data_IF_187047324443
#
_entry.id   IF_187047324443
#
_cell.length_a   1.000
_cell.length_b   1.000
_cell.length_c   1.000
_cell.angle_alpha   90.00
_cell.angle_beta   90.00
_cell.angle_gamma   90.00
#
_symmetry.space_group_name_H-M   'P 1'
#
loop_
_entity.id
_entity.type
_entity.pdbx_description
1 polymer ?
#
# COMPACT_ATOMS: atom_id res chain seq x y z
N UNK A 1 -22.31 -5.40 55.04
CA UNK A 1 -21.56 -4.69 54.09
C UNK A 1 -22.02 -4.80 52.83
N UNK A 2 -22.17 -4.09 51.94
CA UNK A 2 -22.13 -4.14 50.11
C UNK A 2 -20.88 -4.33 50.02
N UNK A 3 -20.63 -5.04 48.73
CA UNK A 3 -19.71 -5.06 48.17
C UNK A 3 -19.13 -3.63 47.72
N UNK A 4 -19.80 -2.82 46.90
CA UNK A 4 -19.39 -1.40 46.73
C UNK A 4 -18.87 -0.78 47.87
N UNK A 5 -19.19 -0.58 49.33
CA UNK A 5 -18.83 -0.22 50.03
C UNK A 5 -17.38 -0.56 50.98
N UNK A 6 -17.02 -2.18 50.48
CA UNK A 6 -15.44 -2.70 50.29
C UNK A 6 -14.69 -2.31 49.50
N UNK A 7 -15.25 -1.36 48.17
CA UNK A 7 -14.33 -1.47 47.20
C UNK A 7 -14.14 -0.22 47.47
N UNK A 8 -14.72 0.83 47.66
CA UNK A 8 -14.80 2.42 48.07
C UNK A 8 -13.83 2.52 49.24
N UNK A 9 -14.35 1.78 50.18
CA UNK A 9 -13.70 1.59 51.26
C UNK A 9 -12.13 1.58 51.05
N UNK A 10 -11.22 0.41 50.61
CA UNK A 10 -10.14 0.20 49.65
C UNK A 10 -9.43 0.90 48.70
N UNK A 11 -10.41 2.04 47.96
CA UNK A 11 -10.02 2.67 47.17
C UNK A 11 -9.77 4.11 47.80
N UNK A 12 -10.66 4.46 48.87
CA UNK A 12 -10.22 5.41 49.91
C UNK A 12 -9.19 5.72 50.49
N UNK A 13 -8.82 4.29 51.10
CA UNK A 13 -7.22 3.78 52.08
C UNK A 13 -6.21 4.20 51.92
N UNK A 14 -6.21 3.36 50.34
CA UNK A 14 -5.15 3.56 49.67
C UNK A 14 -5.27 4.12 48.11
N UNK A 15 -5.28 5.53 48.53
CA UNK A 15 -5.32 6.34 47.25
C UNK A 15 -4.41 6.65 46.41
N UNK A 16 -3.55 7.02 46.75
CA UNK A 16 -1.78 7.10 45.99
C UNK A 16 -1.14 5.53 45.53
N UNK A 17 -1.78 4.67 45.76
CA UNK A 17 -1.39 3.32 45.16
C UNK A 17 -2.45 2.78 43.56
N UNK A 18 -3.82 3.62 44.46
CA UNK A 18 -4.55 3.42 43.30
C UNK A 18 -4.64 4.14 41.80
N UNK A 19 -4.25 5.53 42.50
CA UNK A 19 -4.28 6.19 41.25
C UNK A 19 -2.63 6.03 40.59
N UNK A 20 -1.75 5.43 40.66
CA UNK A 20 -0.55 5.21 40.33
C UNK A 20 -0.65 4.13 39.86
N UNK A 21 -1.76 3.02 40.07
CA UNK A 21 -1.79 1.51 39.15
C UNK A 21 -2.55 1.96 38.18
N UNK A 22 -3.78 3.15 37.94
CA UNK A 22 -4.16 3.82 37.03
C UNK A 22 -3.16 4.31 36.07
N UNK A 23 -2.57 5.33 36.54
CA UNK A 23 -1.56 5.86 35.82
C UNK A 23 -0.46 5.01 35.01
N UNK A 24 -0.21 3.62 35.41
CA UNK A 24 0.44 2.92 34.74
C UNK A 24 0.16 2.33 34.12
N UNK A 25 -1.73 1.82 34.04
CA UNK A 25 -2.17 1.38 33.24
C UNK A 25 -2.58 2.08 32.15
N UNK A 26 -2.56 3.04 32.04
CA UNK A 26 -3.40 4.25 31.09
C UNK A 26 -1.75 4.64 30.37
N UNK A 27 -0.54 4.38 31.31
CA UNK A 27 0.95 4.80 30.47
C UNK A 27 0.74 3.46 29.92
N UNK A 28 0.72 2.34 30.03
CA UNK A 28 0.48 0.95 28.95
C UNK A 28 0.01 0.78 27.69
N UNK A 29 -1.29 1.30 27.87
CA UNK A 29 -2.63 1.42 27.10
C UNK A 29 -1.70 2.42 25.87
N UNK A 30 -1.67 3.96 26.54
CA UNK A 30 -0.81 4.77 25.76
C UNK A 30 0.14 4.68 24.81
N UNK A 31 0.94 3.83 25.42
CA UNK A 31 2.15 2.96 24.70
C UNK A 31 2.34 2.12 23.61
N UNK A 32 0.45 1.48 23.16
CA UNK A 32 0.17 0.54 22.37
C UNK A 32 -0.60 1.83 20.75
N UNK A 33 -0.40 3.05 21.33
CA UNK A 33 -0.65 3.57 20.10
C UNK A 33 -0.13 3.99 19.06
N UNK A 34 0.93 3.51 19.59
CA UNK A 34 2.69 3.58 18.56
C UNK A 34 2.26 2.21 17.26
N UNK A 35 1.11 1.63 17.54
CA UNK A 35 1.31 0.25 16.94
C UNK A 35 0.27 0.25 16.00
N UNK A 36 -1.13 2.03 16.13
CA UNK A 36 -1.97 1.93 15.81
C UNK A 36 -1.44 2.38 13.73
N UNK A 37 -2.13 1.13 13.18
CA UNK A 37 -2.12 1.39 11.51
C UNK A 37 -3.21 1.75 10.90
N UNK A 38 -3.25 3.09 10.08
CA UNK A 38 -4.11 3.47 9.38
C UNK A 38 -4.69 2.53 7.69
N UNK A 39 -5.74 2.06 7.42
CA UNK A 39 -6.19 1.86 6.58
C UNK A 39 -6.92 2.38 5.52
N UNK A 40 -6.16 3.26 4.36
CA UNK A 40 -6.10 3.71 3.55
C UNK A 40 -7.14 3.01 2.17
N UNK A 41 -7.22 2.05 2.03
CA UNK A 41 -7.59 0.95 1.13
C UNK A 41 -9.08 1.17 1.79
N UNK A 42 -10.26 1.17 0.44
CA UNK A 42 -11.81 1.04 0.90
C UNK A 42 -11.80 -0.46 1.39
N UNK A 43 -13.10 -0.33 2.31
CA UNK A 43 -13.14 -1.19 3.26
C UNK A 43 -13.85 -2.67 2.65
N UNK A 44 -12.95 -3.75 2.11
CA UNK A 44 -13.60 -4.94 1.97
C UNK A 44 -15.29 -5.14 2.39
N UNK A 45 -16.08 -5.24 2.17
CA UNK A 45 -17.72 -5.59 2.73
C UNK A 45 -17.63 -7.01 2.89
N UNK A 46 -17.00 -7.67 2.99
CA UNK A 46 -16.88 -9.36 2.79
C UNK A 46 -16.05 -9.44 3.65
N UNK A 47 -16.30 -10.83 4.43
CA UNK A 47 -15.01 -11.40 5.33
C UNK A 47 -14.22 -12.44 4.84
N UNK A 48 -12.85 -11.93 5.48
CA UNK A 48 -11.60 -12.71 4.50
C UNK A 48 -11.86 -13.92 4.29
N UNK A 49 -12.83 -15.02 4.83
CA UNK A 49 -12.86 -16.27 5.01
C UNK A 49 -13.73 -16.22 3.54
N UNK A 50 -14.50 -15.09 3.01
CA UNK A 50 -16.01 -15.60 1.84
C UNK A 50 -14.62 -16.02 0.48
N UNK A 51 -15.40 -16.78 0.07
CA UNK A 51 -15.04 -17.28 -0.70
C UNK A 51 -14.75 -16.70 -2.32
N UNK A 52 -15.15 -15.31 -2.48
CA UNK A 52 -14.89 -14.19 -3.29
C UNK A 52 -14.09 -13.20 -3.18
N UNK A 53 -13.06 -13.43 -2.16
CA UNK A 53 -12.45 -12.86 -1.50
C UNK A 53 -10.79 -13.95 -1.41
N UNK A 54 -11.22 -15.02 -1.64
CA UNK A 54 -10.27 -16.03 -1.39
C UNK A 54 -9.83 -15.77 -3.21
N UNK A 55 -10.98 -15.85 -4.29
CA UNK A 55 -10.93 -15.65 -5.95
C UNK A 55 -10.09 -14.75 -5.68
N UNK A 56 -10.28 -13.43 -5.72
CA UNK A 56 -9.78 -12.18 -5.60
C UNK A 56 -8.33 -12.23 -5.50
N UNK A 57 -8.00 -12.61 -3.99
CA UNK A 57 -6.71 -12.88 -3.45
C UNK A 57 -5.48 -13.80 -4.47
N UNK A 58 -6.36 -14.61 -4.67
CA UNK A 58 -5.68 -15.81 -6.08
C UNK A 58 -5.61 -14.76 -7.43
N UNK A 59 -6.16 -13.60 -7.73
CA UNK A 59 -6.07 -13.09 -8.97
C UNK A 59 -5.27 -11.98 -8.64
N UNK A 60 -5.15 -11.57 -7.60
CA UNK A 60 -4.03 -10.87 -7.36
C UNK A 60 -2.61 -11.05 -7.04
N UNK A 61 -2.92 -12.48 -6.82
CA UNK A 61 -1.66 -13.20 -6.85
C UNK A 61 -1.11 -13.46 -8.07
N UNK A 62 -1.44 -14.17 -9.76
CA UNK A 62 -1.09 -13.71 -10.50
C UNK A 62 -0.93 -12.65 -11.43
N UNK A 63 -1.91 -11.72 -11.50
CA UNK A 63 -2.09 -10.49 -12.05
C UNK A 63 -1.41 -8.95 -11.35
N UNK A 64 -1.26 -9.18 -10.20
CA UNK A 64 -1.20 -7.72 -9.16
C UNK A 64 -2.06 -7.25 -8.89
N UNK A 65 -1.57 -6.55 -8.31
CA UNK A 65 -3.41 -5.10 -7.97
C UNK A 65 -3.08 -4.10 -9.37
N UNK A 66 -4.23 -3.63 -9.41
CA UNK A 66 -4.22 -2.11 -9.77
C UNK A 66 -3.38 -1.31 -9.32
N UNK A 67 -2.01 -0.80 -9.69
CA UNK A 67 -1.28 0.16 -9.10
C UNK A 67 -1.64 1.00 -9.72
N UNK A 68 -1.09 2.24 -9.01
CA UNK A 68 -1.07 3.66 -9.56
C UNK A 68 -0.92 4.06 -10.74
N UNK A 69 -1.53 3.64 -11.50
CA UNK A 69 -1.34 3.93 -13.26
C UNK A 69 -0.98 5.62 -13.54
N UNK A 70 -0.06 6.55 -13.96
CA UNK A 70 0.25 7.75 -14.39
C UNK A 70 0.58 7.59 -15.65
N UNK A 71 -0.66 7.95 -16.73
CA UNK A 71 -0.39 8.02 -18.33
C UNK A 71 -0.19 9.40 -18.44
N UNK A 72 0.76 9.66 -19.06
CA UNK A 72 1.33 10.56 -19.68
C UNK A 72 1.07 10.64 -21.44
N UNK A 73 0.41 11.55 -22.02
CA UNK A 73 -0.03 11.93 -23.25
C UNK A 73 0.58 13.25 -24.00
N UNK A 74 0.78 13.06 -25.20
CA UNK A 74 1.25 14.38 -25.90
C UNK A 74 0.54 15.14 -27.15
N UNK A 75 0.15 16.27 -27.94
CA UNK A 75 0.00 16.24 -29.17
C UNK A 75 0.73 16.88 -29.43
N UNK A 76 1.51 16.44 -30.08
CA UNK A 76 2.88 17.13 -30.92
C UNK A 76 3.11 16.66 -31.97
N UNK A 77 2.77 16.58 -33.43
CA UNK A 77 3.26 15.84 -34.65
C UNK A 77 4.82 15.82 -34.88
N UNK A 78 5.66 16.57 -34.06
CA UNK A 78 7.06 16.98 -34.31
C UNK A 78 8.06 16.21 -33.14
N UNK A 79 7.05 15.77 -32.19
CA UNK A 79 8.05 14.79 -31.10
C UNK A 79 8.87 13.55 -31.18
N UNK A 80 9.20 13.18 -32.74
CA UNK A 80 9.92 12.12 -33.52
C UNK A 80 11.09 13.20 -33.75
N UNK A 81 11.02 14.34 -33.77
CA UNK A 81 12.24 15.09 -34.17
C UNK A 81 13.11 14.76 -32.97
N UNK A 82 14.84 14.35 -33.27
CA UNK A 82 15.89 14.63 -32.55
C UNK A 82 15.71 15.04 -30.86
N UNK A 83 15.90 16.14 -31.28
CA UNK A 83 15.33 17.49 -29.97
C UNK A 83 14.80 16.56 -28.98
N UNK A 84 13.67 16.84 -29.75
CA UNK A 84 11.90 16.69 -28.66
C UNK A 84 11.95 15.24 -28.41
N UNK A 85 12.69 14.06 -28.87
CA UNK A 85 12.26 12.46 -28.74
C UNK A 85 13.58 12.66 -27.52
N UNK A 86 14.72 13.32 -27.59
CA UNK A 86 15.44 13.02 -26.55
C UNK A 86 15.25 13.74 -25.19
N UNK A 87 14.48 14.85 -25.35
CA UNK A 87 13.55 15.34 -24.32
C UNK A 87 12.88 14.61 -23.50
N UNK A 88 12.05 13.77 -24.36
CA UNK A 88 10.95 12.62 -24.06
C UNK A 88 11.75 11.68 -23.24
N UNK A 89 13.06 11.29 -23.84
CA UNK A 89 13.68 10.48 -23.08
C UNK A 89 14.01 10.77 -21.70
N UNK A 90 14.68 11.50 -21.73
CA UNK A 90 14.98 12.59 -20.54
C UNK A 90 14.35 12.60 -19.53
N UNK A 91 12.93 13.17 -19.75
CA UNK A 91 11.98 12.78 -19.07
C UNK A 91 11.31 11.97 -18.40
N UNK A 92 11.93 10.89 -18.99
CA UNK A 92 11.10 9.30 -18.40
C UNK A 92 12.13 8.73 -17.91
N UNK A 93 13.87 8.64 -18.09
CA UNK A 93 14.61 8.11 -17.43
C UNK A 93 14.69 9.07 -16.17
N UNK A 94 14.08 10.42 -15.47
CA UNK A 94 14.09 11.54 -14.47
C UNK A 94 13.07 10.60 -13.71
N UNK A 95 12.05 9.81 -14.33
CA UNK A 95 10.95 9.35 -14.17
C UNK A 95 11.59 7.86 -13.39
N UNK A 96 12.38 7.19 -14.28
CA UNK A 96 13.28 5.72 -13.67
C UNK A 96 13.64 5.69 -12.73
N UNK A 97 14.47 6.90 -12.24
CA UNK A 97 15.46 6.97 -11.31
C UNK A 97 14.51 7.33 -9.93
N UNK A 98 13.52 7.71 -9.78
CA UNK A 98 12.63 7.92 -8.35
C UNK A 98 12.43 6.57 -7.97
N UNK A 99 12.85 6.14 -6.66
CA UNK A 99 12.41 5.33 -5.88
C UNK A 99 11.09 4.94 -5.70
N UNK A 100 9.90 5.76 -5.69
CA UNK A 100 8.62 5.27 -5.45
C UNK A 100 8.02 4.91 -7.20
N UNK A 101 9.02 4.67 -7.77
CA UNK A 101 7.93 4.50 -9.32
C UNK A 101 8.63 3.41 -9.54
N UNK A 102 7.84 2.55 -9.50
CA UNK A 102 8.38 0.60 -9.67
C UNK A 102 9.10 0.25 -10.99
N UNK A 103 7.98 0.84 -12.06
CA UNK A 103 8.55 1.22 -13.87
C UNK A 103 8.32 2.29 -14.04
N UNK A 104 9.11 2.34 -15.40
CA UNK A 104 8.69 3.44 -16.75
C UNK A 104 8.21 2.62 -17.73
N UNK A 105 7.00 2.82 -19.08
CA UNK A 105 7.00 2.56 -19.43
C UNK A 105 7.04 3.19 -20.87
N UNK A 106 7.64 4.00 -22.41
CA UNK A 106 7.87 4.98 -23.03
C UNK A 106 7.71 4.34 -24.31
N UNK A 107 7.25 5.35 -25.47
CA UNK A 107 7.81 5.31 -26.44
C UNK A 107 9.09 4.96 -27.18
N UNK A 108 9.93 5.28 -26.12
CA UNK A 108 11.54 4.54 -26.53
C UNK A 108 12.36 3.27 -26.44
N UNK A 109 11.74 2.70 -24.95
CA UNK A 109 11.61 1.36 -24.71
C UNK A 109 10.46 0.55 -24.95
N UNK A 110 9.73 0.66 -25.52
CA UNK A 110 8.40 -0.52 -25.25
C UNK A 110 8.90 -1.28 -26.29
N UNK A 111 8.72 -2.89 -25.76
CA UNK A 111 9.03 -3.85 -25.93
C UNK A 111 7.67 -4.46 -26.98
N UNK A 112 7.73 -5.11 -28.15
CA UNK A 112 7.32 -5.77 -28.73
C UNK A 112 6.74 -6.89 -28.33
N UNK A 113 5.55 -7.74 -28.11
CA UNK A 113 5.11 -8.86 -26.94
C UNK A 113 5.22 -10.12 -28.14
N UNK A 114 6.06 -10.77 -28.28
CA UNK A 114 6.30 -11.81 -29.77
C UNK A 114 5.64 -13.19 -28.59
N UNK A 115 4.64 -13.86 -29.62
CA UNK A 115 4.23 -15.54 -29.24
C UNK A 115 5.19 -16.61 -29.31
N UNK A 116 5.93 -17.34 -28.70
CA UNK A 116 6.90 -18.18 -29.21
C UNK A 116 5.84 -19.47 -28.64
N UNK A 117 5.16 -19.59 -29.75
CA UNK A 117 4.17 -21.26 -29.91
C UNK A 117 4.57 -22.40 -29.51
N UNK A 118 6.19 -22.58 -29.54
CA UNK A 118 6.85 -23.89 -28.85
C UNK A 118 7.29 -24.19 -27.27
N UNK A 119 7.40 -22.50 -26.70
CA UNK A 119 7.98 -22.96 -25.65
C UNK A 119 6.27 -22.52 -24.78
N UNK A 120 5.54 -22.24 -25.47
CA UNK A 120 4.05 -21.61 -24.24
C UNK A 120 4.27 -20.59 -24.26
N UNK A 121 4.91 -19.15 -24.41
CA UNK A 121 5.04 -18.31 -23.38
C UNK A 121 5.16 -16.99 -24.20
N UNK A 122 5.10 -15.87 -23.83
CA UNK A 122 5.44 -14.93 -25.16
C UNK A 122 7.18 -14.47 -24.30
N UNK A 123 8.01 -14.05 -25.47
CA UNK A 123 8.99 -12.79 -24.91
C UNK A 123 9.14 -11.60 -25.95
N UNK A 124 9.93 -11.01 -25.44
CA UNK A 124 10.16 -9.54 -25.52
C UNK A 124 11.42 -9.53 -26.45
N UNK A 125 10.83 -8.79 -27.67
CA UNK A 125 11.62 -8.16 -28.98
C UNK A 125 11.79 -6.44 -29.14
N UNK A 126 13.10 -5.98 -29.36
CA UNK A 126 12.98 -4.81 -29.50
C UNK A 126 12.01 -4.08 -30.81
#
# INVERSE_FOLDING_TARGET
MNFWTKIAGLILRNRYSVLLGIAIITGLLASQMKYMKFSYTEANLLPEDHEVNLQYDQFLEIFGEEGNLVILGIKDTTVFTPKKFNAWNDLVQKFDNLDEIDFTLSIADIQKLKKDTKKRKFVLEP
#
